data_IF_689759872950
#
_entry.id   IF_689759872950
#
_cell.length_a   1.000
_cell.length_b   1.000
_cell.length_c   1.000
_cell.angle_alpha   90.00
_cell.angle_beta   90.00
_cell.angle_gamma   90.00
#
_symmetry.space_group_name_H-M   'P 1'
#
loop_
_entity.id
_entity.type
_entity.pdbx_description
1 polymer ?
#
# COMPACT_ATOMS: atom_id res chain seq x y z
N UNK A 1 11.17 22.37 -7.95
CA UNK A 1 11.32 21.57 -9.33
C UNK A 1 12.71 20.19 -9.33
N UNK A 2 13.82 20.76 -8.43
CA UNK A 2 14.68 19.99 -8.60
C UNK A 2 15.02 18.48 -7.81
N UNK A 3 13.95 18.87 -6.61
CA UNK A 3 13.75 17.86 -5.56
C UNK A 3 12.51 17.29 -5.90
N UNK A 4 11.71 17.75 -6.87
CA UNK A 4 10.50 16.55 -7.37
C UNK A 4 11.65 15.67 -8.82
N UNK A 5 12.56 16.24 -9.34
CA UNK A 5 12.81 15.33 -10.70
C UNK A 5 13.70 14.21 -10.09
N UNK A 6 14.30 15.05 -8.78
CA UNK A 6 15.17 13.74 -8.22
C UNK A 6 14.54 12.40 -7.34
N UNK A 7 13.77 12.32 -6.94
CA UNK A 7 12.55 11.55 -6.71
C UNK A 7 12.17 10.51 -7.42
N UNK A 8 11.69 11.31 -8.35
CA UNK A 8 11.09 10.74 -9.43
C UNK A 8 11.94 10.17 -10.11
N UNK A 9 12.99 10.69 -10.95
CA UNK A 9 14.12 9.68 -11.45
C UNK A 9 14.37 8.48 -10.55
N UNK A 10 14.57 8.85 -9.35
CA UNK A 10 15.42 7.48 -8.28
C UNK A 10 14.23 6.97 -7.81
N UNK A 11 13.09 6.79 -8.28
CA UNK A 11 11.88 6.17 -7.88
C UNK A 11 11.56 5.13 -9.06
N UNK A 12 11.71 6.03 -10.34
CA UNK A 12 11.62 5.51 -11.66
C UNK A 12 12.86 3.94 -12.12
N UNK A 13 13.90 4.30 -11.27
CA UNK A 13 15.56 3.89 -11.45
C UNK A 13 15.29 2.57 -10.58
N UNK A 14 14.73 2.70 -9.65
CA UNK A 14 14.57 1.80 -8.34
C UNK A 14 13.38 0.78 -8.61
N UNK A 15 12.15 1.18 -9.42
CA UNK A 15 11.14 0.58 -9.94
C UNK A 15 11.21 -0.41 -11.20
N UNK A 16 12.52 0.27 -11.99
CA UNK A 16 13.03 -0.45 -13.38
C UNK A 16 13.43 -1.54 -13.04
N UNK A 17 14.88 -1.01 -11.75
CA UNK A 17 15.69 -1.90 -11.47
C UNK A 17 15.61 -3.02 -10.68
N UNK A 18 14.33 -2.73 -9.38
CA UNK A 18 13.72 -4.26 -8.91
C UNK A 18 13.00 -4.98 -9.42
N UNK A 19 12.02 -4.16 -10.94
CA UNK A 19 11.43 -5.64 -11.83
C UNK A 19 12.37 -5.90 -12.53
N UNK A 20 13.63 -5.77 -13.29
CA UNK A 20 14.71 -6.52 -13.83
C UNK A 20 15.48 -7.69 -12.52
N UNK A 21 15.56 -7.82 -11.52
CA UNK A 21 15.93 -8.24 -10.46
C UNK A 21 14.22 -9.10 -10.41
N UNK A 22 13.42 -9.24 -10.66
CA UNK A 22 12.67 -10.00 -10.51
C UNK A 22 11.68 -10.05 -9.05
N UNK A 23 12.05 -9.07 -8.23
CA UNK A 23 11.66 -8.42 -6.85
C UNK A 23 9.75 -8.62 -7.03
N UNK A 24 9.29 -9.50 -6.25
CA UNK A 24 8.26 -9.79 -6.34
C UNK A 24 7.12 -7.80 -5.95
N UNK A 25 6.82 -7.40 -6.67
CA UNK A 25 6.13 -6.34 -6.90
C UNK A 25 7.03 -5.20 -6.96
N UNK A 26 7.93 -5.84 -7.75
CA UNK A 26 9.63 -4.76 -7.93
C UNK A 26 9.16 -3.38 -8.28
N UNK A 27 8.58 -3.34 -9.96
CA UNK A 27 7.90 -1.75 -9.70
C UNK A 27 7.09 -0.97 -8.98
N UNK A 28 6.78 -1.63 -7.60
CA UNK A 28 5.97 -0.65 -6.88
C UNK A 28 6.67 -0.52 -5.60
N UNK A 29 7.58 -1.71 -4.78
CA UNK A 29 8.61 -1.88 -4.01
C UNK A 29 9.98 -0.93 -4.44
N UNK A 30 10.31 -1.30 -5.49
CA UNK A 30 11.66 -0.44 -6.40
C UNK A 30 11.29 0.88 -6.03
N UNK A 31 10.35 1.20 -6.86
CA UNK A 31 9.92 2.84 -6.82
C UNK A 31 9.86 3.60 -5.37
N UNK A 32 9.22 2.86 -4.45
CA UNK A 32 8.89 2.89 -3.01
C UNK A 32 10.05 3.27 -2.47
N UNK A 33 11.15 2.35 -2.36
CA UNK A 33 12.21 2.42 -1.90
C UNK A 33 13.22 3.34 -2.18
N UNK A 34 13.18 3.48 -3.79
CA UNK A 34 13.59 4.74 -4.29
C UNK A 34 13.75 6.15 -4.02
N UNK A 35 12.44 6.22 -4.18
CA UNK A 35 11.49 7.98 -3.50
C UNK A 35 11.62 7.72 -2.30
N UNK A 36 11.63 6.83 -1.55
CA UNK A 36 11.71 7.11 0.05
C UNK A 36 13.23 7.49 0.72
N UNK A 37 14.57 6.77 -0.21
CA UNK A 37 15.44 6.96 0.21
C UNK A 37 16.02 8.80 0.12
N UNK A 38 15.48 8.73 -1.06
CA UNK A 38 15.52 10.16 -1.40
C UNK A 38 14.93 11.39 -0.49
N UNK A 39 13.47 11.15 0.02
CA UNK A 39 12.65 11.77 0.88
C UNK A 39 13.65 11.79 2.26
N UNK A 40 13.99 11.11 2.55
CA UNK A 40 14.63 10.72 4.01
C UNK A 40 15.95 11.52 4.22
N UNK A 41 16.06 12.19 2.76
CA UNK A 41 17.69 13.35 2.88
C UNK A 41 17.02 14.98 2.79
N UNK A 42 15.53 14.81 3.12
CA UNK A 42 14.65 15.92 2.50
C UNK A 42 14.16 16.48 3.45
N UNK A 43 14.50 17.78 3.93
CA UNK A 43 13.87 18.46 5.58
C UNK A 43 12.30 18.70 5.44
N UNK A 44 11.37 18.03 4.51
CA UNK A 44 10.33 18.37 4.65
C UNK A 44 9.57 17.17 3.26
N UNK A 45 8.57 16.30 3.56
CA UNK A 45 8.07 15.62 2.20
C UNK A 45 7.57 16.08 1.16
N UNK A 46 8.21 15.52 -0.09
CA UNK A 46 7.61 16.58 -0.84
C UNK A 46 6.96 15.89 -1.72
N UNK A 47 6.05 15.50 -1.35
CA UNK A 47 4.25 14.96 -1.50
C UNK A 47 3.95 15.29 -3.05
N UNK A 48 3.25 14.61 -4.05
CA UNK A 48 2.61 14.49 -5.00
C UNK A 48 1.89 15.79 -4.69
N UNK A 49 1.40 17.20 -5.91
CA UNK A 49 0.14 18.14 -5.96
C UNK A 49 -0.75 16.98 -5.52
N UNK A 50 -2.26 17.55 -4.91
CA UNK A 50 -3.60 16.92 -4.84
C UNK A 50 -3.89 16.28 -5.86
N UNK A 51 -3.32 17.69 -7.28
CA UNK A 51 -4.46 16.96 -8.40
C UNK A 51 -3.68 15.20 -9.13
N UNK A 52 -2.23 15.85 -9.05
CA UNK A 52 -1.61 14.64 -9.49
C UNK A 52 -2.19 13.21 -8.65
N UNK A 53 -1.71 13.49 -8.20
CA UNK A 53 -2.70 12.71 -7.28
C UNK A 53 -3.50 11.68 -7.46
N UNK A 54 -4.59 12.66 -7.88
CA UNK A 54 -5.67 12.11 -8.03
C UNK A 54 -5.72 12.02 -9.45
N UNK A 55 -5.22 12.48 -10.78
CA UNK A 55 -5.03 12.09 -11.64
C UNK A 55 -4.87 10.36 -11.72
N UNK A 56 -3.07 9.96 -10.95
CA UNK A 56 -3.09 8.84 -10.51
C UNK A 56 -3.40 7.68 -10.13
N UNK A 57 -4.77 8.02 -8.91
CA UNK A 57 -5.84 7.19 -8.30
C UNK A 57 -6.85 6.69 -9.54
N UNK A 58 -7.43 7.80 -10.09
CA UNK A 58 -8.43 7.43 -10.99
C UNK A 58 -7.96 6.20 -12.13
N UNK A 59 -6.64 6.76 -12.97
CA UNK A 59 -6.16 5.53 -13.66
C UNK A 59 -5.57 4.57 -13.02
N UNK A 60 -5.68 4.61 -11.95
CA UNK A 60 -5.35 2.92 -11.11
C UNK A 60 -6.66 2.60 -10.70
N UNK A 61 -7.51 3.33 -10.55
CA UNK A 61 -9.27 2.93 -10.34
C UNK A 61 -10.01 1.97 -11.86
N UNK A 62 -9.50 3.03 -12.88
CA UNK A 62 -9.54 2.78 -14.15
C UNK A 62 -9.57 1.12 -14.99
N UNK A 63 -8.10 1.37 -14.58
CA UNK A 63 -7.12 0.21 -15.06
C UNK A 63 -8.00 -1.51 -13.78
N UNK A 64 -7.87 -1.03 -12.56
CA UNK A 64 -8.44 -2.14 -12.21
C UNK A 64 -10.05 -2.85 -12.64
N UNK A 65 -11.20 -1.56 -12.34
CA UNK A 65 -11.96 -1.76 -13.17
C UNK A 65 -11.72 -2.11 -14.22
N UNK A 66 -11.58 -2.23 -15.32
CA UNK A 66 -11.12 -2.96 -16.56
C UNK A 66 -10.74 -4.29 -17.03
N UNK A 67 -10.49 -4.81 -15.64
CA UNK A 67 -9.68 -6.35 -15.07
C UNK A 67 -11.43 -7.15 -15.08
N UNK A 68 -12.37 -6.54 -14.94
CA UNK A 68 -14.02 -7.47 -14.69
C UNK A 68 -14.32 -7.61 -16.15
N UNK A 69 -14.76 -8.43 -16.57
CA UNK A 69 -15.72 -9.30 -17.93
C UNK A 69 -17.13 -9.83 -17.37
N UNK A 70 -18.21 -10.00 -18.26
CA UNK A 70 -19.40 -9.77 -18.34
C UNK A 70 -19.25 -11.78 -17.55
N UNK A 71 -18.72 -12.39 -17.68
CA UNK A 71 -18.73 -13.58 -16.37
C UNK A 71 -18.54 -13.58 -15.41
N UNK A 72 -18.05 -12.68 -14.27
CA UNK A 72 -17.52 -11.93 -13.05
C UNK A 72 -18.92 -11.95 -12.29
N UNK A 73 -20.16 -11.35 -13.32
CA UNK A 73 -21.25 -10.84 -12.59
C UNK A 73 -21.94 -11.83 -12.20
N UNK A 74 -21.98 -13.19 -12.64
CA UNK A 74 -22.34 -14.81 -12.23
C UNK A 74 -21.71 -14.85 -11.10
N UNK A 75 -20.79 -14.46 -11.12
CA UNK A 75 -19.89 -14.85 -9.89
C UNK A 75 -19.50 -14.09 -8.35
N UNK A 76 -19.94 -12.81 -8.45
CA UNK A 76 -19.56 -11.41 -8.26
C UNK A 76 -21.08 -12.14 -6.65
N UNK A 77 -22.09 -12.72 -6.61
CA UNK A 77 -22.65 -12.90 -5.62
C UNK A 77 -22.38 -14.00 -4.36
N UNK A 78 -21.67 -14.66 -4.90
CA UNK A 78 -20.80 -16.07 -4.51
C UNK A 78 -19.51 -15.35 -3.70
N UNK A 79 -18.81 -14.63 -4.20
CA UNK A 79 -17.08 -14.32 -3.56
C UNK A 79 -17.66 -13.12 -3.14
N UNK A 80 -18.69 -12.25 -2.96
CA UNK A 80 -18.69 -10.83 -2.43
C UNK A 80 -18.91 -10.42 -1.27
N UNK A 81 -19.79 -11.36 -0.70
CA UNK A 81 -20.02 -11.73 0.84
C UNK A 81 -18.72 -12.03 1.81
N UNK A 82 -18.19 -13.40 1.62
CA UNK A 82 -16.44 -13.45 1.68
C UNK A 82 -15.53 -12.17 1.47
N UNK A 83 -15.53 -11.56 0.50
CA UNK A 83 -14.85 -10.53 0.41
C UNK A 83 -15.24 -9.34 1.45
N UNK A 84 -16.35 -8.99 2.05
CA UNK A 84 -16.83 -8.24 3.22
C UNK A 84 -16.47 -9.16 4.21
N UNK A 85 -16.69 -10.33 4.52
CA UNK A 85 -16.09 -10.78 5.57
C UNK A 85 -14.92 -10.57 6.07
N UNK A 86 -14.20 -11.14 4.73
CA UNK A 86 -12.40 -10.89 4.96
C UNK A 86 -11.71 -9.22 5.40
N UNK A 87 -12.39 -8.31 5.17
CA UNK A 87 -12.17 -7.04 5.07
C UNK A 87 -12.79 -6.56 6.49
N UNK A 88 -13.59 -6.85 7.30
CA UNK A 88 -14.40 -6.76 8.55
C UNK A 88 -13.17 -7.93 9.28
N UNK A 89 -12.40 -8.86 9.62
CA UNK A 89 -11.61 -9.64 9.90
C UNK A 89 -10.62 -8.80 10.01
N UNK A 90 -9.93 -8.30 8.35
CA UNK A 90 -8.77 -7.20 8.43
C UNK A 90 -8.72 -6.39 9.21
N UNK A 91 -10.00 -5.37 9.44
CA UNK A 91 -10.67 -4.55 10.21
C UNK A 91 -10.25 -4.91 11.60
N UNK A 92 -10.94 -5.56 11.85
CA UNK A 92 -10.82 -5.87 13.16
C UNK A 92 -9.31 -6.34 13.76
N UNK A 93 -8.31 -7.23 12.98
CA UNK A 93 -7.12 -6.97 13.25
C UNK A 93 -6.04 -5.88 13.71
N UNK A 94 -6.60 -5.08 12.33
CA UNK A 94 -6.38 -3.41 12.22
C UNK A 94 -6.54 -2.74 13.85
N UNK A 95 -7.79 -2.73 14.10
CA UNK A 95 -7.96 -2.07 15.18
C UNK A 95 -7.57 -2.72 16.54
N UNK A 96 -7.26 -4.15 16.54
CA UNK A 96 -6.26 -4.86 18.14
C UNK A 96 -4.92 -4.01 17.84
N UNK A 97 -4.31 -4.34 16.54
CA UNK A 97 -3.09 -4.00 16.53
C UNK A 97 -2.63 -2.69 16.86
N UNK A 98 -3.51 -1.99 16.49
CA UNK A 98 -3.52 -0.32 16.91
C UNK A 98 -3.78 0.28 18.47
N UNK A 99 -4.70 -0.72 19.00
CA UNK A 99 -4.95 -0.54 20.46
C UNK A 99 -3.51 -1.14 20.80
N UNK A 100 -3.17 -1.79 20.56
CA UNK A 100 -1.83 -2.30 21.40
C UNK A 100 -0.89 -1.51 21.12
N UNK A 101 -0.69 -1.17 19.42
CA UNK A 101 0.80 -0.28 19.53
C UNK A 101 0.90 1.07 20.57
N UNK A 102 -0.69 1.26 20.68
CA UNK A 102 -1.00 2.79 21.69
C UNK A 102 -0.75 2.37 22.92
N UNK A 103 -1.18 1.15 23.45
CA UNK A 103 -0.86 0.53 24.67
C UNK A 103 0.65 0.93 25.09
N UNK A 104 1.57 0.47 24.25
CA UNK A 104 2.61 0.18 24.17
C UNK A 104 3.51 1.20 24.10
N UNK A 105 2.67 2.68 23.90
CA UNK A 105 3.29 3.98 23.98
C UNK A 105 4.37 4.14 22.20
N UNK A 106 4.28 3.09 21.77
CA UNK A 106 4.71 3.14 20.23
C UNK A 106 4.48 4.24 19.40
N UNK A 107 2.95 4.67 19.64
CA UNK A 107 2.52 5.68 18.43
C UNK A 107 1.00 5.82 18.99
N UNK A 108 0.49 6.78 18.27
CA UNK A 108 -1.00 7.52 18.93
C UNK A 108 -1.66 6.48 18.21
N UNK A 109 -2.84 6.43 18.53
CA UNK A 109 -4.41 5.19 18.44
C UNK A 109 -4.51 5.65 16.30
N UNK A 110 -4.49 6.83 16.05
CA UNK A 110 -4.92 7.16 14.92
C UNK A 110 -3.59 7.09 13.69
N UNK A 111 -2.40 7.48 13.94
CA UNK A 111 -1.45 6.83 13.50
C UNK A 111 -1.35 5.57 13.18
N UNK A 112 -1.81 4.65 14.06
CA UNK A 112 -1.58 3.36 14.12
C UNK A 112 -2.55 2.50 13.42
N UNK A 113 -3.59 3.25 13.74
CA UNK A 113 -5.05 2.71 13.03
C UNK A 113 -5.16 3.16 11.31
N UNK A 114 -4.83 4.26 11.00
CA UNK A 114 -4.68 4.69 9.23
C UNK A 114 -3.63 3.83 8.75
N UNK A 115 -2.25 3.33 9.69
CA UNK A 115 -0.98 2.57 8.99
C UNK A 115 -1.95 1.02 9.13
N UNK A 116 -2.16 0.43 10.45
CA UNK A 116 -2.31 -0.96 10.05
C UNK A 116 -3.83 -1.03 8.91
N UNK A 117 -4.88 -0.01 8.75
CA UNK A 117 -5.63 -0.55 8.15
C UNK A 117 -5.92 -1.17 6.72
N UNK A 118 -6.30 -2.03 6.27
CA UNK A 118 -6.25 -2.80 4.84
C UNK A 118 -6.98 -1.19 4.17
N UNK A 119 -6.38 -0.91 2.68
CA UNK A 119 -6.41 -0.17 2.09
C UNK A 119 -5.80 1.04 1.16
N UNK A 120 -6.11 2.12 0.46
CA UNK A 120 -5.15 2.76 -0.61
C UNK A 120 -4.08 3.64 0.32
N UNK A 121 -2.78 3.33 0.27
CA UNK A 121 -2.13 4.11 1.11
C UNK A 121 -1.76 5.39 1.00
N UNK A 122 -2.18 5.96 -0.48
CA UNK A 122 -2.44 7.32 -0.61
C UNK A 122 -3.36 7.81 0.07
N UNK A 123 -4.76 7.28 -0.07
CA UNK A 123 -5.56 7.77 0.19
C UNK A 123 -5.84 8.12 2.10
N UNK A 124 -5.03 7.00 2.72
CA UNK A 124 -4.59 6.82 4.41
C UNK A 124 -3.99 7.69 4.54
N UNK A 125 -3.36 7.51 3.77
CA UNK A 125 -1.82 9.28 4.28
C UNK A 125 -2.29 10.34 4.42
N UNK A 126 -3.41 10.73 3.04
CA UNK A 126 -4.18 11.95 3.70
C UNK A 126 -5.12 11.59 4.64
N UNK A 127 -5.92 10.75 5.07
CA UNK A 127 -7.18 10.85 6.13
C UNK A 127 -6.23 11.58 7.98
N UNK A 128 -5.00 10.68 7.89
CA UNK A 128 -4.21 10.61 8.91
C UNK A 128 -3.54 12.37 9.11
N UNK A 129 -3.38 12.89 7.83
CA UNK A 129 -2.96 14.13 8.23
C UNK A 129 -3.81 15.68 8.25
N UNK A 130 -5.02 14.69 7.68
CA UNK A 130 -6.11 16.04 7.80
C UNK A 130 -6.55 15.57 9.32
N UNK A 131 -6.34 14.75 9.88
CA UNK A 131 -6.84 14.31 11.30
C UNK A 131 -5.79 14.38 12.50
N UNK A 132 -5.12 14.78 11.46
CA UNK A 132 -3.59 15.42 12.35
C UNK A 132 -2.48 14.40 13.15
N UNK A 133 -2.65 13.04 12.48
CA UNK A 133 -1.59 12.08 12.92
C UNK A 133 -0.36 12.19 11.92
N UNK A 134 0.34 11.16 12.37
CA UNK A 134 1.80 11.41 11.45
C UNK A 134 1.91 10.34 10.36
N UNK A 135 1.89 11.39 9.28
CA UNK A 135 1.85 10.71 7.84
C UNK A 135 2.73 10.12 7.61
N UNK A 136 4.17 10.11 7.83
CA UNK A 136 5.18 9.49 7.48
C UNK A 136 5.16 7.76 7.93
N UNK A 137 4.91 7.62 9.39
CA UNK A 137 4.66 6.56 9.54
C UNK A 137 3.77 5.41 9.26
N UNK A 138 2.29 6.36 9.23
CA UNK A 138 1.28 5.54 7.98
C UNK A 138 1.60 5.18 6.66
N UNK A 139 2.88 6.14 5.91
CA UNK A 139 3.19 5.64 5.23
C UNK A 139 4.31 4.17 4.59
N UNK A 140 5.29 4.65 6.25
CA UNK A 140 5.78 3.27 6.29
C UNK A 140 5.16 2.33 6.71
N UNK A 141 4.99 2.10 7.35
CA UNK A 141 3.51 0.96 7.90
C UNK A 141 2.67 0.36 6.38
N UNK A 142 2.65 0.86 5.43
CA UNK A 142 2.58 0.28 4.02
C UNK A 142 3.44 -0.02 3.42
N UNK A 143 3.98 0.82 3.57
CA UNK A 143 5.24 0.22 2.66
C UNK A 143 5.64 -1.31 3.39
N UNK A 144 5.42 -1.38 4.48
CA UNK A 144 6.28 -3.19 4.67
C UNK A 144 4.83 -4.16 4.65
N UNK A 145 4.01 -3.55 4.96
CA UNK A 145 2.44 -4.05 4.23
C UNK A 145 2.80 -4.76 2.82
N UNK A 146 3.04 -3.82 1.67
CA UNK A 146 2.51 -4.13 0.67
C UNK A 146 3.88 -4.85 0.45
N UNK A 147 5.42 -4.91 0.70
CA UNK A 147 6.49 -5.40 0.47
C UNK A 147 6.01 -6.88 1.06
N UNK A 148 5.98 -7.70 2.08
CA UNK A 148 5.40 -8.17 2.93
C UNK A 148 4.33 -9.04 1.94
N UNK A 149 3.39 -8.40 1.49
CA UNK A 149 2.57 -9.11 0.84
C UNK A 149 2.91 -9.71 -0.38
N UNK A 150 3.78 -8.88 -1.34
CA UNK A 150 4.13 -9.19 -2.63
C UNK A 150 5.05 -10.47 -2.37
N UNK A 151 5.76 -10.53 -1.37
CA UNK A 151 7.01 -11.77 -1.45
C UNK A 151 5.91 -13.13 -0.98
N UNK A 152 5.28 -12.74 0.06
CA UNK A 152 4.43 -13.71 1.29
C UNK A 152 3.17 -14.06 0.03
N UNK A 153 2.42 -14.23 -0.15
CA UNK A 153 1.10 -14.31 -0.90
C UNK A 153 1.82 -15.05 -2.21
N UNK A 154 2.47 -14.54 -3.14
CA UNK A 154 2.94 -15.83 -3.85
C UNK A 154 3.99 -17.16 -3.16
N UNK A 155 4.67 -17.10 -2.22
CA UNK A 155 4.79 -18.16 -1.38
C UNK A 155 3.81 -19.14 -1.20
N UNK A 156 3.14 -18.10 -0.52
CA UNK A 156 1.94 -19.23 0.46
C UNK A 156 0.80 -19.96 -0.67
N UNK A 157 1.06 -19.76 -2.01
CA UNK A 157 -0.17 -19.81 -3.34
C UNK A 157 0.99 -20.94 -3.40
N UNK A 158 2.20 -21.09 -3.83
CA UNK A 158 2.93 -21.92 -4.34
C UNK A 158 2.72 -23.03 -3.33
N UNK A 159 3.14 -23.29 -1.88
CA UNK A 159 3.31 -24.15 -1.48
C UNK A 159 1.96 -24.67 -1.00
N UNK A 160 0.51 -23.92 -0.70
CA UNK A 160 -0.67 -24.28 -1.07
C UNK A 160 -0.95 -25.84 -2.00
N UNK A 161 -0.55 -25.10 -3.20
CA UNK A 161 -0.40 -26.30 -4.50
C UNK A 161 0.37 -26.99 -4.67
N UNK A 162 1.74 -27.42 -3.95
CA UNK A 162 2.71 -28.35 -3.78
C UNK A 162 2.02 -28.83 -2.32
N UNK A 163 1.28 -28.75 -1.30
CA UNK A 163 0.94 -29.70 -0.07
C UNK A 163 -0.65 -30.62 -0.95
N UNK A 164 -1.10 -30.15 -2.58
CA UNK A 164 -2.49 -30.68 -2.80
C UNK A 164 -2.02 -31.34 -3.96
N UNK A 165 -1.11 -31.98 -3.90
CA UNK A 165 -0.37 -32.62 -5.18
C UNK A 165 -0.03 -33.78 -4.59
#
# INVERSE_FOLDING_TARGET
>A
MERYALIVAVGIIGGVGAQKFHVPGGAVVGSMLGSGLVALMQSEGVGLTPEIATIVQIILGISLGMTFDRSFLTFIPHVFPLAVVSTLILMTVAVLMAVLASRLGLVDFGTALFGFSPGGMSGMAILAKTEGHNTPIVAFLHLVRIFTLFVTVPLLVRLFLYLRQ
#
